data_IF_887581107445
#
_entry.id   IF_887581107445
#
_cell.length_a   1.000
_cell.length_b   1.000
_cell.length_c   1.000
_cell.angle_alpha   90.00
_cell.angle_beta   90.00
_cell.angle_gamma   90.00
#
_symmetry.space_group_name_H-M   'P 1'
#
loop_
_entity.id
_entity.type
_entity.pdbx_description
1 polymer ?
#
# COMPACT_ATOMS: atom_id res chain seq x y z
N UNK A 1 25.51 2.80 -3.93
CA UNK A 1 24.03 2.97 -3.85
C UNK A 1 23.79 3.37 -2.89
N UNK A 2 22.81 4.13 -1.72
CA UNK A 2 22.65 4.08 -0.28
C UNK A 2 20.98 3.17 -0.40
N UNK A 3 21.56 2.39 0.18
CA UNK A 3 20.05 0.87 0.84
C UNK A 3 19.10 2.13 1.65
N UNK A 4 18.25 2.79 0.63
CA UNK A 4 17.47 3.64 1.94
C UNK A 4 16.66 2.09 2.88
N UNK A 5 16.56 2.52 3.87
CA UNK A 5 16.16 1.58 5.00
C UNK A 5 14.67 1.51 4.76
N UNK A 6 13.87 0.54 5.99
CA UNK A 6 13.04 0.61 5.68
C UNK A 6 11.89 1.50 6.11
N UNK A 7 11.04 2.77 5.67
CA UNK A 7 10.38 3.54 5.43
C UNK A 7 8.94 3.28 6.63
N UNK A 8 8.74 3.43 8.00
CA UNK A 8 7.72 3.29 8.94
C UNK A 8 7.06 4.76 9.08
N UNK A 9 5.64 4.84 8.84
CA UNK A 9 4.99 5.79 9.44
C UNK A 9 3.55 5.61 10.49
N UNK A 10 3.50 6.15 11.30
CA UNK A 10 2.32 5.60 12.35
C UNK A 10 1.57 7.12 12.81
N UNK A 11 0.22 6.94 12.10
CA UNK A 11 -1.00 7.87 12.78
C UNK A 11 -2.05 6.98 13.47
N UNK A 12 -2.70 8.77 14.13
CA UNK A 12 -4.05 8.04 14.57
C UNK A 12 -4.94 8.21 13.48
N UNK A 13 -5.97 7.81 13.04
CA UNK A 13 -6.70 7.40 12.61
C UNK A 13 -8.04 8.90 13.17
N UNK A 14 -9.20 9.43 12.58
CA UNK A 14 -10.52 10.30 13.42
C UNK A 14 -11.11 9.67 14.34
N UNK A 15 -11.38 8.11 14.01
CA UNK A 15 -11.78 7.14 14.95
C UNK A 15 -11.13 6.69 15.71
N UNK A 16 -9.87 7.45 16.25
CA UNK A 16 -9.20 6.36 17.43
C UNK A 16 -8.23 5.68 16.89
N UNK A 17 -8.39 4.69 15.68
CA UNK A 17 -7.15 3.46 16.00
C UNK A 17 -6.31 4.26 15.02
N UNK A 18 -5.34 3.44 16.14
CA UNK A 18 -3.99 3.77 15.49
C UNK A 18 -3.51 3.12 14.19
N UNK A 19 -2.65 3.40 13.24
CA UNK A 19 -2.46 2.66 11.83
C UNK A 19 -0.86 2.75 11.38
N UNK A 20 -0.05 1.67 11.36
CA UNK A 20 1.25 2.11 11.44
C UNK A 20 1.62 1.62 9.32
N UNK A 21 1.89 2.67 8.45
CA UNK A 21 2.36 2.04 6.61
C UNK A 21 4.06 2.03 7.33
N UNK A 22 3.91 0.35 6.31
CA UNK A 22 5.72 0.15 6.21
C UNK A 22 5.96 -0.18 4.92
N UNK A 23 7.08 0.33 4.51
CA UNK A 23 7.86 0.65 2.83
C UNK A 23 9.11 -0.36 3.14
N UNK A 24 9.04 -1.44 2.84
CA UNK A 24 10.49 -2.33 2.84
C UNK A 24 10.97 -2.66 1.51
N UNK A 25 11.61 -1.58 0.62
CA UNK A 25 12.02 -1.84 -0.72
C UNK A 25 12.97 -2.76 -1.23
N UNK A 26 13.40 -3.48 -0.43
CA UNK A 26 14.36 -4.48 -0.71
C UNK A 26 13.81 -5.58 -0.76
N UNK A 27 12.29 -6.00 -0.07
CA UNK A 27 11.27 -6.96 -0.02
C UNK A 27 10.64 -6.36 -1.32
N UNK A 28 10.42 -5.88 -2.00
CA UNK A 28 9.19 -4.98 -2.39
C UNK A 28 7.74 -5.51 -1.50
N UNK A 29 7.88 -5.33 0.37
CA UNK A 29 6.75 -4.79 0.60
C UNK A 29 5.93 -4.05 0.99
N UNK A 30 4.69 -3.69 1.07
CA UNK A 30 3.99 -2.92 1.47
C UNK A 30 3.11 -3.52 2.78
N UNK A 31 3.38 -2.57 3.98
CA UNK A 31 2.31 -2.95 5.31
C UNK A 31 1.14 -1.94 5.59
N UNK A 32 0.10 -2.12 5.73
CA UNK A 32 -0.82 -0.89 5.94
C UNK A 32 -1.48 -1.88 6.95
N UNK A 33 -1.07 -1.64 8.32
CA UNK A 33 -2.00 -2.38 9.50
C UNK A 33 -2.20 -1.61 10.52
N UNK A 34 -3.56 -1.76 11.30
CA UNK A 34 -4.29 -1.36 12.37
C UNK A 34 -4.35 -2.14 13.55
N UNK A 35 -2.82 -2.98 13.66
CA UNK A 35 -2.45 -4.07 14.48
C UNK A 35 -0.99 -3.54 15.02
N UNK A 36 -0.01 -4.65 16.15
CA UNK A 36 0.83 -4.28 16.33
C UNK A 36 1.81 -5.09 15.04
N UNK A 37 1.34 -5.75 14.79
CA UNK A 37 1.91 -6.81 13.59
C UNK A 37 1.65 -6.79 12.00
N UNK A 38 2.32 -7.64 11.37
CA UNK A 38 1.84 -7.87 10.09
C UNK A 38 0.31 -8.63 9.88
N UNK A 39 -0.74 -7.88 9.42
CA UNK A 39 -1.86 -8.83 9.38
C UNK A 39 -1.60 -10.32 8.46
N UNK A 40 -2.88 -10.59 8.66
CA UNK A 40 -3.30 -11.88 7.79
C UNK A 40 -3.40 -11.85 6.57
N UNK A 41 -3.59 -10.89 5.55
CA UNK A 41 -3.85 -10.83 4.45
C UNK A 41 -2.80 -10.49 3.90
N UNK A 42 -2.21 -11.01 3.07
CA UNK A 42 -1.45 -11.03 2.02
C UNK A 42 -1.14 -11.39 0.75
N UNK A 43 -1.38 -10.58 -0.51
CA UNK A 43 -1.89 -10.10 -1.52
C UNK A 43 -0.46 -9.71 -2.99
N UNK A 44 -0.29 -10.19 -3.53
CA UNK A 44 0.47 -10.19 -4.68
C UNK A 44 -0.35 -9.16 -5.59
N UNK A 45 0.32 -7.96 -6.07
CA UNK A 45 -0.20 -6.89 -7.00
C UNK A 45 1.03 -7.27 -8.11
N UNK A 46 0.96 -7.00 -9.00
CA UNK A 46 1.23 -7.08 -10.18
C UNK A 46 0.93 -5.66 -11.37
N UNK A 47 1.64 -4.89 -11.31
CA UNK A 47 1.47 -3.41 -12.24
C UNK A 47 2.05 -3.76 -13.70
N UNK A 48 1.70 -3.64 -14.75
CA UNK A 48 1.96 -4.23 -16.04
C UNK A 48 1.34 -3.16 -17.09
N UNK A 49 1.91 -2.13 -18.00
CA UNK A 49 0.87 -1.87 -19.24
C UNK A 49 -0.28 -1.20 -18.58
N UNK A 50 -0.42 -0.58 -17.21
CA UNK A 50 -1.78 0.28 -17.04
C UNK A 50 -2.71 -0.67 -16.09
N UNK A 51 -2.59 -2.07 -16.71
CA UNK A 51 -2.93 -3.08 -15.81
C UNK A 51 -2.63 -3.24 -14.62
N UNK A 52 -3.75 -3.79 -13.32
CA UNK A 52 -3.27 -4.33 -12.14
C UNK A 52 -3.80 -5.95 -12.23
N UNK A 53 -2.90 -7.12 -11.49
CA UNK A 53 -3.46 -8.08 -11.79
C UNK A 53 -2.86 -8.18 -10.08
N UNK A 54 -4.02 -8.62 -9.23
CA UNK A 54 -4.42 -8.99 -7.91
C UNK A 54 -4.19 -10.30 -7.40
N UNK A 55 -3.92 -10.85 -6.65
CA UNK A 55 -4.30 -12.46 -6.10
C UNK A 55 -3.84 -12.05 -4.71
N UNK A 56 -5.00 -12.76 -4.36
CA UNK A 56 -4.93 -12.81 -2.73
C UNK A 56 -4.06 -14.30 -2.12
N UNK A 57 -2.83 -14.00 -1.49
CA UNK A 57 -2.27 -15.13 -1.01
C UNK A 57 -2.36 -16.05 0.09
N UNK A 58 -2.53 -14.99 1.07
CA UNK A 58 -2.82 -15.75 2.26
C UNK A 58 -4.22 -14.79 3.17
N UNK A 59 -4.56 -15.58 3.96
CA UNK A 59 -5.55 -14.57 4.93
C UNK A 59 -7.22 -15.39 4.51
N UNK A 60 -8.20 -14.60 5.51
CA UNK A 60 -9.59 -14.88 4.60
C UNK A 60 -10.13 -13.70 4.07
N UNK A 61 -11.68 -14.36 3.99
CA UNK A 61 -12.47 -12.81 2.92
C UNK A 61 -11.74 -12.13 2.12
N UNK A 62 -11.26 -12.72 1.01
CA UNK A 62 -10.62 -12.33 -0.24
C UNK A 62 -11.41 -11.33 -1.03
N UNK A 63 -12.76 -11.49 -0.88
CA UNK A 63 -13.64 -10.64 -1.35
C UNK A 63 -13.63 -9.64 -1.09
N UNK A 64 -13.63 -9.24 0.34
CA UNK A 64 -13.73 -7.98 0.92
C UNK A 64 -12.35 -6.72 0.96
N UNK A 65 -11.31 -7.84 0.74
CA UNK A 65 -9.96 -7.00 0.97
C UNK A 65 -8.98 -6.87 -0.41
N UNK A 66 -9.75 -7.82 -1.75
CA UNK A 66 -9.07 -7.30 -3.05
C UNK A 66 -9.33 -6.08 -3.47
N UNK A 67 -10.61 -5.31 -3.14
CA UNK A 67 -10.58 -4.31 -3.51
C UNK A 67 -10.25 -3.36 -2.28
N UNK A 68 -10.08 -3.39 -1.70
CA UNK A 68 -9.05 -2.41 -0.18
C UNK A 68 -7.36 -2.20 -1.08
N UNK A 69 -6.97 -3.64 -1.77
CA UNK A 69 -5.75 -4.17 -1.66
C UNK A 69 -5.81 -2.71 -3.39
N UNK A 70 -6.66 -3.14 -3.84
CA UNK A 70 -6.57 -2.39 -5.45
C UNK A 70 -6.18 -0.90 -5.15
N UNK A 71 -7.09 -0.36 -4.38
CA UNK A 71 -7.19 0.93 -3.58
C UNK A 71 -5.71 1.49 -3.12
N UNK A 72 -5.19 0.61 -2.80
CA UNK A 72 -3.76 1.12 -1.77
C UNK A 72 -2.68 0.94 -3.09
N UNK A 73 -2.60 -0.13 -3.33
CA UNK A 73 -2.00 -0.21 -4.95
C UNK A 73 -1.71 0.31 -5.97
N UNK A 74 -3.02 1.41 -6.38
CA UNK A 74 -3.18 2.46 -7.16
C UNK A 74 -2.44 3.32 -6.60
N UNK A 75 -2.50 4.20 -5.01
CA UNK A 75 -1.87 4.96 -4.55
C UNK A 75 0.05 4.69 -4.72
N UNK A 76 -0.44 3.63 -4.37
CA UNK A 76 1.36 3.45 -4.28
C UNK A 76 2.04 3.02 -5.61
N UNK A 77 1.65 2.70 -6.62
CA UNK A 77 2.23 2.86 -8.19
C UNK A 77 2.28 4.22 -8.47
N UNK A 78 1.11 5.27 -8.44
CA UNK A 78 0.87 6.96 -8.73
C UNK A 78 2.65 7.17 -8.11
N UNK A 79 2.39 7.11 -6.93
CA UNK A 79 3.63 7.78 -5.89
C UNK A 79 5.05 7.16 -6.73
N UNK A 80 4.79 5.76 -7.04
CA UNK A 80 6.15 5.26 -7.14
C UNK A 80 6.46 6.07 -8.67
N UNK A 81 5.68 6.19 -9.05
CA UNK A 81 5.77 6.94 -10.41
C UNK A 81 5.12 8.03 -10.77
N UNK A 82 5.04 9.14 -9.65
CA UNK A 82 4.43 10.41 -9.76
C UNK A 82 5.21 11.26 -10.90
N UNK A 83 6.53 11.14 -11.43
CA UNK A 83 7.08 11.88 -12.41
C UNK A 83 6.80 11.30 -13.76
N UNK A 84 6.11 10.32 -14.02
CA UNK A 84 6.49 9.82 -15.57
C UNK A 84 4.70 10.11 -16.32
N UNK A 85 5.50 10.47 -17.31
CA UNK A 85 3.97 10.61 -17.98
C UNK A 85 3.09 9.46 -18.23
N UNK A 86 2.15 9.57 -19.14
CA UNK A 86 1.18 8.44 -19.07
C UNK A 86 1.68 7.43 -20.46
N UNK A 87 2.32 7.62 -21.49
CA UNK A 87 3.07 7.04 -22.00
C UNK A 87 4.51 6.06 -20.89
N UNK A 88 5.24 6.87 -20.64
CA UNK A 88 6.89 6.24 -19.85
C UNK A 88 5.28 5.68 -18.52
N UNK A 89 4.38 5.63 -17.89
CA UNK A 89 4.24 4.67 -17.37
C UNK A 89 3.75 3.15 -17.65
N UNK A 90 2.96 3.43 -19.03
CA UNK A 90 2.65 2.37 -20.02
C UNK A 90 3.63 1.37 -20.23
N UNK A 91 5.37 1.80 -19.95
CA UNK A 91 6.34 0.50 -20.03
C UNK A 91 6.73 0.09 -18.66
N UNK A 92 6.23 0.35 -17.58
CA UNK A 92 6.99 0.25 -16.29
C UNK A 92 5.99 -0.89 -16.28
N UNK A 93 7.04 -1.62 -15.42
CA UNK A 93 6.22 -3.06 -14.77
C UNK A 93 6.74 -2.80 -13.10
N UNK A 94 5.99 -2.85 -12.55
CA UNK A 94 6.03 -3.27 -10.96
C UNK A 94 5.27 -4.19 -10.01
N UNK A 95 6.49 -5.11 -9.36
CA UNK A 95 5.58 -6.30 -8.28
C UNK A 95 5.72 -5.93 -7.16
N UNK A 96 4.49 -6.13 -6.26
CA UNK A 96 4.73 -5.97 -4.88
C UNK A 96 4.32 -6.69 -3.77
N UNK A 97 4.13 -6.99 -2.90
CA UNK A 97 3.38 -7.72 -1.35
C UNK A 97 2.94 -6.72 -0.96
N UNK A 98 1.45 -6.72 -0.75
CA UNK A 98 0.60 -6.33 0.02
C UNK A 98 0.18 -6.68 1.35
N UNK A 99 0.38 -6.09 2.18
CA UNK A 99 0.27 -7.13 3.65
C UNK A 99 -0.60 -5.89 4.13
N UNK A 100 -1.67 -6.74 4.61
CA UNK A 100 -3.23 -5.72 5.11
C UNK A 100 -3.72 -6.42 6.51
N UNK A 101 -3.73 -5.65 7.49
CA UNK A 101 -4.85 -5.48 8.56
C UNK A 101 -5.63 -4.77 8.97
N UNK A 102 -6.92 -4.44 8.83
CA UNK A 102 -7.53 -2.93 9.09
C UNK A 102 -8.82 -3.45 8.98
N UNK A 103 -9.47 -3.32 10.19
CA UNK A 103 -10.65 -4.12 11.22
C UNK A 103 -12.11 -3.14 10.77
N UNK A 104 -11.76 -1.91 10.53
CA UNK A 104 -12.53 -0.95 9.66
C UNK A 104 -12.05 -0.60 8.57
N UNK A 105 -12.71 -0.22 7.37
CA UNK A 105 -11.90 0.62 5.95
C UNK A 105 -12.94 1.11 5.55
N UNK A 106 -14.13 2.08 6.08
CA UNK A 106 -14.97 3.11 5.13
C UNK A 106 -13.57 3.87 4.48
N UNK A 107 -14.53 4.70 3.22
CA UNK A 107 -13.65 5.76 2.16
C UNK A 107 -12.91 6.55 3.04
N UNK A 108 -13.64 7.38 4.18
CA UNK A 108 -12.96 8.50 5.06
C UNK A 108 -11.68 7.58 5.79
N UNK A 109 -11.69 6.39 6.26
CA UNK A 109 -10.64 5.76 6.93
C UNK A 109 -9.69 5.30 5.51
N UNK A 110 -9.92 4.83 4.34
CA UNK A 110 -8.71 4.82 3.69
C UNK A 110 -8.28 6.09 3.18
N UNK A 111 -8.79 6.74 3.26
CA UNK A 111 -8.45 8.21 2.25
C UNK A 111 -7.32 9.02 3.38
N UNK A 112 -7.62 8.58 5.05
CA UNK A 112 -6.71 8.89 6.05
C UNK A 112 -5.41 8.50 5.85
N UNK A 113 -5.71 6.51 5.93
CA UNK A 113 -4.74 6.13 5.42
C UNK A 113 -3.80 6.30 4.43
N UNK A 114 -3.89 7.03 3.07
CA UNK A 114 -3.54 7.47 2.08
C UNK A 114 -2.72 8.49 2.08
N UNK A 115 -3.10 9.25 2.91
CA UNK A 115 -2.34 10.41 3.51
C UNK A 115 -1.57 10.63 4.20
N UNK A 116 -1.78 9.34 5.29
CA UNK A 116 -0.13 9.00 6.07
C UNK A 116 0.61 8.25 5.01
N UNK A 117 0.44 7.94 4.29
CA UNK A 117 1.48 7.33 3.28
C UNK A 117 2.06 8.46 2.36
N UNK A 118 1.36 9.45 1.94
CA UNK A 118 1.76 9.99 1.18
C UNK A 118 2.67 12.07 1.49
N UNK A 119 2.25 12.04 3.34
CA UNK A 119 3.02 12.82 3.66
C UNK A 119 4.76 13.23 3.60
N UNK A 120 5.38 14.15 3.59
CA UNK A 120 6.17 14.57 2.88
C UNK A 120 7.21 14.99 4.25
N UNK A 121 8.69 14.09 3.68
CA UNK A 121 9.76 14.34 4.69
C UNK A 121 9.14 15.87 5.00
N UNK A 122 9.16 16.51 6.41
CA UNK A 122 9.63 17.25 7.47
C UNK A 122 10.75 17.99 6.75
N UNK A 123 11.05 18.94 5.61
CA UNK A 123 12.17 19.55 5.42
C UNK A 123 12.63 20.29 6.12
#
# INVERSE_FOLDING_TARGET
MVSKGSITKRGTLSNGVNVMFICIPRLNLYVISDADNFGPHWINVEFEKNNYNIRHLLGSDADTYLPVARYFSKHIIENTFKTLSPVELSLQRKEFILNLSLRKFDKKILEEIVNLMVEPESS
#
